data_IF_428352870031
#
_entry.id   IF_428352870031
#
_cell.length_a   1.000
_cell.length_b   1.000
_cell.length_c   1.000
_cell.angle_alpha   90.00
_cell.angle_beta   90.00
_cell.angle_gamma   90.00
#
_symmetry.space_group_name_H-M   'P 1'
#
loop_
_entity.id
_entity.type
_entity.pdbx_description
1 polymer ?
#
# COMPACT_ATOMS: atom_id res chain seq x y z
N UNK A 1 13.93 -1.36 5.93
CA UNK A 1 13.45 -0.43 5.01
C UNK A 1 12.49 -1.34 3.70
N UNK A 2 11.58 -0.79 4.23
CA UNK A 2 10.19 -0.28 3.42
C UNK A 2 10.55 -0.10 2.00
N UNK A 3 9.98 -1.33 0.55
CA UNK A 3 10.67 -1.16 -0.83
C UNK A 3 9.38 -1.05 -1.03
N UNK A 4 9.51 -0.15 -2.56
CA UNK A 4 8.51 -0.33 -3.47
C UNK A 4 7.47 -1.20 -3.78
N UNK A 5 8.29 -2.97 -3.74
CA UNK A 5 7.63 -3.76 -3.87
C UNK A 5 7.01 -4.26 -2.53
N UNK A 6 7.06 -4.00 -1.62
CA UNK A 6 5.79 -4.15 -0.53
C UNK A 6 4.71 -4.14 -0.74
N UNK A 7 4.36 -3.08 -1.81
CA UNK A 7 3.14 -2.65 -1.90
C UNK A 7 2.22 -4.12 -2.39
N UNK A 8 3.41 -4.47 -3.74
CA UNK A 8 3.13 -5.96 -4.33
C UNK A 8 2.51 -7.11 -3.19
N UNK A 9 3.23 -6.77 -2.39
CA UNK A 9 3.13 -8.17 -1.28
C UNK A 9 2.13 -8.36 -0.54
N UNK A 10 1.20 -6.99 -0.36
CA UNK A 10 0.09 -6.27 0.39
C UNK A 10 -0.90 -7.11 -0.56
N UNK A 11 -0.83 -6.29 -1.35
CA UNK A 11 -1.78 -6.68 -2.39
C UNK A 11 -2.48 -7.62 -2.72
N UNK A 12 -1.22 -8.92 -3.41
CA UNK A 12 -1.01 -10.29 -2.92
C UNK A 12 -2.04 -11.15 -1.67
N UNK A 13 -1.35 -11.08 -0.75
CA UNK A 13 -1.78 -10.92 0.84
C UNK A 13 -3.39 -11.01 0.85
N UNK A 14 -3.90 -9.55 0.26
CA UNK A 14 -5.43 -8.89 0.29
C UNK A 14 -6.05 -10.11 -0.83
N UNK A 15 -5.22 -9.98 -2.39
CA UNK A 15 -5.92 -10.92 -2.79
C UNK A 15 -6.54 -12.68 -2.54
N UNK A 16 -5.22 -13.25 -1.73
CA UNK A 16 -4.94 -14.60 -1.51
C UNK A 16 -6.17 -14.48 -0.20
N UNK A 17 -6.49 -13.52 0.82
CA UNK A 17 -7.70 -13.53 2.34
C UNK A 17 -8.76 -13.03 1.11
N UNK A 18 -8.95 -12.81 0.33
CA UNK A 18 -10.48 -12.47 -0.44
C UNK A 18 -10.95 -11.03 -0.53
N UNK A 19 -10.04 -10.50 0.13
CA UNK A 19 -10.22 -8.44 -0.26
C UNK A 19 -10.41 -8.39 -1.69
N UNK A 20 -11.09 -7.12 -1.99
CA UNK A 20 -10.85 -7.15 -3.45
C UNK A 20 -10.35 -6.04 -3.63
N UNK A 21 -9.40 -6.14 -4.93
CA UNK A 21 -8.69 -5.14 -5.23
C UNK A 21 -9.03 -4.09 -6.28
N UNK A 22 -9.34 -2.91 -5.71
CA UNK A 22 -9.98 -1.70 -6.34
C UNK A 22 -8.97 -1.14 -7.32
N UNK A 23 -7.58 -1.22 -7.34
CA UNK A 23 -6.62 -0.46 -8.46
C UNK A 23 -5.05 -1.30 -7.95
N UNK A 24 -4.37 -1.96 -9.16
CA UNK A 24 -3.48 -3.24 -8.57
C UNK A 24 -2.16 -1.91 -8.93
N UNK A 25 -1.43 -2.30 -8.17
CA UNK A 25 -0.25 -1.69 -7.79
C UNK A 25 0.62 -1.06 -9.18
N UNK A 26 0.83 0.56 -8.65
CA UNK A 26 1.52 0.47 -10.13
C UNK A 26 1.86 2.11 -9.68
N UNK A 27 3.19 2.00 -10.69
CA UNK A 27 3.82 3.94 -10.75
C UNK A 27 2.60 5.03 -11.24
N UNK A 28 2.55 6.18 -10.12
CA UNK A 28 1.71 7.31 -10.39
C UNK A 28 2.91 8.13 -11.09
N UNK A 29 2.64 9.38 -11.60
CA UNK A 29 3.17 10.70 -12.17
C UNK A 29 4.67 11.26 -11.65
N UNK A 30 3.75 11.53 -10.02
CA UNK A 30 4.68 12.28 -9.29
C UNK A 30 5.50 11.17 -8.17
N UNK A 31 5.81 9.61 -8.64
CA UNK A 31 7.12 9.23 -8.17
C UNK A 31 6.78 8.30 -7.09
N UNK A 32 5.28 7.88 -6.37
CA UNK A 32 5.20 7.43 -5.64
C UNK A 32 4.27 5.87 -6.36
N UNK A 33 4.29 4.59 -5.52
CA UNK A 33 3.79 3.98 -5.90
C UNK A 33 2.92 3.29 -4.74
N UNK A 34 1.59 2.54 -5.38
CA UNK A 34 0.65 2.76 -4.78
C UNK A 34 -0.31 1.49 -5.42
N UNK A 35 -1.23 1.43 -4.67
CA UNK A 35 -2.41 0.40 -5.02
C UNK A 35 -3.75 0.56 -4.33
N UNK A 36 -5.18 0.09 -4.53
CA UNK A 36 -6.10 0.16 -3.36
C UNK A 36 -6.96 -1.24 -3.29
N UNK A 37 -7.46 -1.22 -1.99
CA UNK A 37 -8.13 -2.84 -1.64
C UNK A 37 -9.39 -1.63 -1.15
N UNK A 38 -10.37 -3.28 -1.43
CA UNK A 38 -11.52 -3.08 0.09
C UNK A 38 -11.25 -4.10 0.95
N UNK A 39 -11.20 -4.19 2.52
CA UNK A 39 -11.57 -5.35 2.98
C UNK A 39 -12.56 -6.31 2.87
N UNK A 40 -13.08 -7.41 3.76
CA UNK A 40 -13.81 -7.79 3.64
C UNK A 40 -15.44 -7.61 4.35
N UNK A 41 -15.20 -6.40 4.69
CA UNK A 41 -16.60 -5.47 5.54
C UNK A 41 -16.75 -4.33 4.09
N UNK A 42 -15.66 -4.21 3.43
CA UNK A 42 -16.19 -2.88 2.31
C UNK A 42 -15.55 -1.49 2.72
N UNK A 43 -14.56 -1.23 3.76
CA UNK A 43 -13.59 -0.48 4.01
C UNK A 43 -12.61 -0.26 3.08
N UNK A 44 -12.45 1.13 2.50
CA UNK A 44 -11.29 1.27 1.17
C UNK A 44 -9.61 1.05 1.92
N UNK A 45 -8.84 0.83 1.80
CA UNK A 45 -7.56 1.19 2.10
C UNK A 45 -6.87 1.78 1.05
N UNK A 46 -5.98 2.28 1.53
CA UNK A 46 -4.35 2.47 0.32
C UNK A 46 -3.57 2.18 1.13
N UNK A 47 -2.71 1.21 0.11
CA UNK A 47 -1.10 0.69 0.29
C UNK A 47 -0.39 1.73 -0.55
N UNK A 48 0.53 2.22 0.32
CA UNK A 48 1.88 3.31 -0.84
C UNK A 48 2.81 3.21 -0.37
N UNK A 49 3.78 3.18 -1.21
CA UNK A 49 5.39 3.63 -0.79
C UNK A 49 5.40 4.80 -1.39
N UNK A 50 6.19 5.52 -0.81
CA UNK A 50 6.80 6.76 -1.20
C UNK A 50 8.01 6.86 -0.75
N UNK A 51 9.05 7.70 -1.25
CA UNK A 51 10.47 7.36 -1.57
C UNK A 51 10.63 7.73 -0.23
N UNK A 52 10.05 9.32 -0.12
CA UNK A 52 10.55 10.71 1.02
C UNK A 52 9.70 10.20 2.40
N UNK A 53 9.17 9.17 2.51
CA UNK A 53 7.97 8.97 3.46
C UNK A 53 9.61 9.09 4.77
N UNK A 54 9.15 8.99 6.18
CA UNK A 54 10.18 8.86 7.11
C UNK A 54 9.30 8.22 8.30
N UNK A 55 9.75 7.42 8.97
CA UNK A 55 8.76 6.66 10.34
C UNK A 55 9.47 7.14 11.07
N UNK A 56 9.07 6.70 12.47
CA UNK A 56 9.85 7.27 13.80
C UNK A 56 10.30 5.95 14.08
N UNK A 57 10.45 5.58 15.68
CA UNK A 57 11.01 4.10 16.13
C UNK A 57 9.80 3.70 16.42
N UNK A 58 8.41 3.62 16.47
CA UNK A 58 7.41 3.05 16.65
C UNK A 58 6.66 2.71 15.32
N UNK A 59 7.36 3.32 13.77
CA UNK A 59 6.94 2.77 12.55
C UNK A 59 5.63 3.78 12.10
N UNK A 60 5.44 4.86 13.25
CA UNK A 60 4.46 6.23 12.84
C UNK A 60 5.32 7.00 11.93
N UNK A 61 4.58 7.37 10.88
CA UNK A 61 4.83 8.65 9.99
C UNK A 61 4.92 9.91 10.34
N UNK A 62 6.20 10.54 10.08
CA UNK A 62 6.43 12.08 10.57
C UNK A 62 6.22 12.95 9.30
N UNK A 63 5.63 14.15 9.55
CA UNK A 63 5.25 14.91 8.81
C UNK A 63 6.98 16.07 9.28
#
# INVERSE_FOLDING_TARGET
MLKKEDVNKVIEFVRNTGGKIIKEAQDVFWGDYHAYFSDLNNYFWEVVWVPDFQFDENGLLKF
#
